data_IF_158460297181
#
_entry.id   IF_158460297181
#
_cell.length_a   1.000
_cell.length_b   1.000
_cell.length_c   1.000
_cell.angle_alpha   90.00
_cell.angle_beta   90.00
_cell.angle_gamma   90.00
#
_symmetry.space_group_name_H-M   'P 1'
#
loop_
_entity.id
_entity.type
_entity.pdbx_description
1 polymer ?
#
# COMPACT_ATOMS: atom_id res chain seq x y z
N UNK A 1 -19.65 -30.23 5.46
CA UNK A 1 -18.17 -29.61 6.35
C UNK A 1 -17.07 -30.16 6.06
N UNK A 2 -16.27 -29.97 5.05
CA UNK A 2 -14.78 -30.60 5.89
C UNK A 2 -14.04 -30.62 6.53
N UNK A 3 -12.84 -31.09 7.23
CA UNK A 3 -12.02 -31.10 7.88
C UNK A 3 -11.36 -29.80 8.66
N UNK A 4 -11.42 -28.89 7.45
CA UNK A 4 -10.86 -27.60 7.60
C UNK A 4 -11.88 -26.87 8.18
N UNK A 5 -12.74 -26.42 7.81
CA UNK A 5 -14.16 -25.87 7.85
C UNK A 5 -14.65 -26.21 9.18
N UNK A 6 -14.21 -27.39 9.56
CA UNK A 6 -15.15 -28.30 10.65
C UNK A 6 -14.06 -27.50 12.35
N UNK A 7 -12.57 -27.82 11.48
CA UNK A 7 -11.96 -27.18 13.11
C UNK A 7 -12.00 -25.68 13.46
N UNK A 8 -12.27 -24.93 11.83
CA UNK A 8 -12.44 -24.04 12.64
C UNK A 8 -13.38 -23.45 13.34
N UNK A 9 -14.74 -24.06 12.81
CA UNK A 9 -15.93 -23.81 13.97
C UNK A 9 -15.68 -24.28 15.24
N UNK A 10 -14.77 -24.94 15.14
CA UNK A 10 -14.39 -25.98 16.84
C UNK A 10 -13.75 -24.87 17.55
N UNK A 11 -12.91 -24.47 17.04
CA UNK A 11 -11.69 -23.66 17.33
C UNK A 11 -12.39 -22.22 17.47
N UNK A 12 -13.44 -21.51 17.29
CA UNK A 12 -13.65 -20.00 16.74
C UNK A 12 -13.28 -19.50 18.18
N UNK A 13 -14.05 -19.42 19.05
CA UNK A 13 -13.76 -19.03 20.06
C UNK A 13 -11.81 -18.75 20.97
N UNK A 14 -11.42 -20.00 20.31
CA UNK A 14 -10.11 -19.75 20.78
C UNK A 14 -9.10 -19.02 20.19
N UNK A 15 -9.28 -18.83 18.93
CA UNK A 15 -8.86 -17.80 17.61
C UNK A 15 -9.51 -16.72 18.50
N UNK A 16 -10.56 -16.16 18.54
CA UNK A 16 -11.38 -14.85 18.98
C UNK A 16 -10.33 -14.20 19.91
N UNK A 17 -10.08 -15.05 21.27
CA UNK A 17 -9.31 -14.91 22.17
C UNK A 17 -7.83 -14.48 22.01
N UNK A 18 -7.41 -15.71 21.09
CA UNK A 18 -5.84 -15.08 20.94
C UNK A 18 -5.74 -13.75 19.87
N UNK A 19 -6.65 -13.32 18.96
CA UNK A 19 -7.15 -12.07 18.28
C UNK A 19 -6.61 -11.31 19.22
N UNK A 20 -8.23 -11.02 20.06
CA UNK A 20 -8.24 -10.41 21.15
C UNK A 20 -7.05 -9.34 21.59
N UNK A 21 -6.19 -10.77 22.33
CA UNK A 21 -5.13 -10.05 22.98
C UNK A 21 -4.08 -9.45 22.43
N UNK A 22 -3.90 -9.81 21.07
CA UNK A 22 -2.94 -9.15 20.02
C UNK A 22 -3.53 -8.14 19.77
N UNK A 23 -5.30 -7.50 19.63
CA UNK A 23 -6.06 -6.18 19.47
C UNK A 23 -5.40 -5.32 20.37
N UNK A 24 -5.80 -5.93 21.41
CA UNK A 24 -5.24 -5.25 23.06
C UNK A 24 -3.79 -4.68 22.98
N UNK A 25 -2.87 -4.58 22.04
CA UNK A 25 -1.30 -4.16 22.17
C UNK A 25 -1.92 -2.61 21.08
N UNK A 26 -2.19 -1.48 21.67
CA UNK A 26 -1.71 -0.30 20.68
C UNK A 26 -0.39 -0.37 20.29
N UNK A 27 0.15 -0.90 19.31
CA UNK A 27 1.19 -1.28 18.12
C UNK A 27 1.41 -0.24 17.87
N UNK A 28 1.08 1.06 17.48
CA UNK A 28 1.69 2.16 16.99
C UNK A 28 2.76 2.51 17.34
N UNK A 29 3.60 3.02 15.69
CA UNK A 29 5.32 3.56 15.97
C UNK A 29 4.92 4.68 16.92
N UNK A 30 6.62 4.75 17.16
CA UNK A 30 6.56 5.46 18.71
C UNK A 30 8.26 5.83 18.41
N UNK A 31 8.80 6.80 19.15
CA UNK A 31 10.16 6.78 19.21
C UNK A 31 10.74 5.48 20.12
N UNK A 32 11.89 5.28 19.16
CA UNK A 32 12.88 4.43 19.29
C UNK A 32 13.58 3.93 20.80
N UNK A 33 13.21 3.09 21.60
CA UNK A 33 13.71 2.63 22.40
C UNK A 33 14.82 1.57 22.82
N UNK A 34 15.68 1.58 23.92
CA UNK A 34 16.38 -0.09 23.68
C UNK A 34 15.87 -1.11 23.29
N UNK A 35 16.44 -2.24 22.41
CA UNK A 35 15.18 -3.15 22.35
C UNK A 35 14.09 -2.98 21.65
N UNK A 36 13.55 -1.67 21.28
CA UNK A 36 12.58 -1.23 20.68
C UNK A 36 12.77 -0.56 19.69
N UNK A 37 13.07 -0.78 18.55
CA UNK A 37 13.79 0.10 17.12
C UNK A 37 12.24 0.90 16.86
N UNK A 38 10.87 0.52 16.91
CA UNK A 38 10.12 1.14 16.41
C UNK A 38 9.05 1.44 17.42
N UNK A 39 9.42 1.50 19.16
CA UNK A 39 8.61 1.84 20.22
C UNK A 39 8.27 0.89 20.83
N UNK A 40 7.77 0.49 22.10
CA UNK A 40 7.24 -0.32 23.28
C UNK A 40 6.69 -1.31 23.20
N UNK A 41 5.32 -0.85 22.80
CA UNK A 41 4.12 -1.22 22.09
C UNK A 41 4.33 -2.31 20.66
N UNK A 42 4.97 -1.72 19.68
CA UNK A 42 5.94 -2.70 18.41
C UNK A 42 6.40 -3.86 19.03
N UNK A 43 7.46 -3.64 19.88
CA UNK A 43 8.00 -4.78 20.64
C UNK A 43 7.53 -5.66 21.38
N UNK A 44 6.48 -5.12 21.92
CA UNK A 44 5.68 -5.94 23.22
C UNK A 44 4.48 -6.93 22.40
N UNK A 45 3.72 -6.48 20.93
CA UNK A 45 2.85 -6.83 20.11
C UNK A 45 3.75 -8.48 19.87
N UNK A 46 4.93 -8.20 18.87
CA UNK A 46 6.02 -8.91 18.62
C UNK A 46 6.29 -10.12 19.46
N UNK A 47 6.47 -10.08 20.75
CA UNK A 47 7.10 -10.49 21.86
C UNK A 47 5.87 -11.53 22.02
N UNK A 48 4.51 -11.21 22.47
CA UNK A 48 3.94 -11.73 22.44
C UNK A 48 3.32 -12.94 21.31
N UNK A 49 2.87 -12.59 20.16
CA UNK A 49 3.08 -13.39 19.03
C UNK A 49 4.22 -14.43 18.66
N UNK A 50 5.47 -14.00 19.31
CA UNK A 50 6.60 -14.81 18.98
C UNK A 50 6.57 -16.05 20.50
N UNK A 51 6.22 -15.40 21.51
CA UNK A 51 5.68 -16.70 22.80
C UNK A 51 4.53 -17.53 22.54
N UNK A 52 3.63 -17.00 21.77
CA UNK A 52 2.12 -17.80 20.98
C UNK A 52 2.68 -19.09 20.29
N UNK A 53 3.13 -18.45 19.45
CA UNK A 53 4.00 -19.36 17.95
C UNK A 53 4.73 -20.45 18.51
N UNK A 54 5.49 -19.92 19.61
CA UNK A 54 6.62 -21.25 20.21
C UNK A 54 5.39 -21.91 21.33
N UNK A 55 4.05 -21.75 22.14
CA UNK A 55 3.81 -22.35 22.47
C UNK A 55 3.06 -23.41 21.73
N UNK A 56 2.85 -22.84 20.54
CA UNK A 56 2.33 -23.90 19.45
C UNK A 56 3.12 -24.98 18.46
N UNK A 57 4.13 -25.01 19.31
CA UNK A 57 5.30 -25.49 19.13
C UNK A 57 6.08 -25.55 17.51
N UNK A 58 6.12 -23.90 17.59
CA UNK A 58 6.67 -23.49 16.23
C UNK A 58 8.09 -23.06 16.67
N UNK A 59 9.05 -22.99 15.73
CA UNK A 59 10.89 -22.34 16.10
C UNK A 59 10.32 -20.97 15.68
N UNK A 60 11.17 -19.95 16.74
CA UNK A 60 10.62 -18.76 16.42
C UNK A 60 12.35 -17.93 16.90
N UNK A 61 12.27 -17.18 15.80
CA UNK A 61 13.49 -16.07 16.30
C UNK A 61 12.73 -14.57 16.03
N UNK A 62 13.56 -13.86 16.46
CA UNK A 62 13.27 -12.05 16.60
C UNK A 62 14.84 -11.77 16.10
N UNK A 63 14.62 -10.81 14.71
CA UNK A 63 16.04 -10.29 14.55
C UNK A 63 15.89 -8.68 14.44
N UNK A 64 17.02 -8.11 15.37
CA UNK A 64 17.26 -6.76 15.70
C UNK A 64 16.22 -6.06 16.40
N UNK A 65 15.51 -6.83 17.09
CA UNK A 65 13.96 -6.52 18.23
C UNK A 65 13.27 -6.12 17.06
N UNK A 66 12.97 -5.99 15.73
CA UNK A 66 12.11 -5.29 14.61
C UNK A 66 11.48 -6.26 13.94
N UNK A 67 12.06 -7.33 13.70
CA UNK A 67 11.02 -8.16 12.69
C UNK A 67 11.33 -9.90 13.51
N UNK A 68 10.49 -10.90 13.07
CA UNK A 68 10.36 -11.94 13.95
C UNK A 68 9.15 -12.82 13.04
N UNK A 69 10.09 -13.80 13.55
CA UNK A 69 9.05 -15.43 12.47
C UNK A 69 8.82 -16.67 13.05
N UNK A 70 7.73 -17.27 12.90
CA UNK A 70 7.35 -18.41 13.28
C UNK A 70 7.63 -19.69 12.45
N UNK A 71 7.85 -20.47 12.42
CA UNK A 71 9.03 -21.41 11.65
C UNK A 71 8.01 -22.94 11.44
N UNK A 72 7.76 -23.63 10.97
CA UNK A 72 7.06 -24.60 10.46
C UNK A 72 8.27 -25.72 9.62
N UNK A 73 8.92 -26.38 10.09
CA UNK A 73 10.28 -26.83 9.54
C UNK A 73 11.36 -26.85 9.87
N UNK A 74 12.60 -27.66 9.33
CA UNK A 74 13.93 -27.77 10.31
C UNK A 74 14.44 -25.89 9.31
N UNK A 75 15.66 -25.56 10.13
CA UNK A 75 16.24 -24.67 9.82
C UNK A 75 17.30 -25.04 8.93
N UNK A 76 17.86 -24.03 7.77
CA UNK A 76 18.45 -23.37 7.05
C UNK A 76 17.83 -24.22 5.65
N UNK A 77 17.04 -24.89 5.25
CA UNK A 77 16.17 -24.67 4.29
C UNK A 77 15.28 -23.83 3.32
N UNK A 78 15.18 -24.04 2.24
CA UNK A 78 13.69 -23.43 1.41
C UNK A 78 12.69 -23.76 1.95
N UNK A 79 11.85 -22.31 2.14
CA UNK A 79 10.87 -22.09 3.02
C UNK A 79 9.55 -21.20 1.93
N UNK A 80 8.18 -21.60 2.13
CA UNK A 80 7.23 -21.03 1.54
C UNK A 80 7.35 -19.59 2.60
N UNK A 81 7.09 -18.57 2.76
CA UNK A 81 6.89 -17.02 3.13
C UNK A 81 5.46 -16.90 3.57
N UNK A 82 4.62 -16.72 4.25
CA UNK A 82 3.72 -15.56 4.31
C UNK A 82 4.20 -14.24 5.90
N UNK A 83 3.94 -12.99 5.22
CA UNK A 83 4.54 -11.83 5.20
C UNK A 83 3.28 -11.07 5.50
N UNK A 84 3.16 -10.27 7.34
CA UNK A 84 2.50 -9.56 7.47
C UNK A 84 3.05 -8.86 8.58
N UNK A 85 2.14 -7.58 8.96
CA UNK A 85 2.41 -6.78 10.03
C UNK A 85 1.54 -6.93 11.20
N UNK A 86 2.04 -6.23 12.90
CA UNK A 86 1.53 -6.45 13.70
C UNK A 86 1.52 -5.04 14.23
N UNK A 87 2.40 -4.13 13.47
CA UNK A 87 2.40 -2.53 13.93
C UNK A 87 1.22 -2.08 12.98
N UNK A 88 -0.12 -0.72 13.53
CA UNK A 88 -0.81 -0.45 13.36
C UNK A 88 -0.69 1.23 12.73
N UNK A 89 -1.70 2.03 12.17
CA UNK A 89 -1.64 3.20 11.97
C UNK A 89 -2.51 3.81 13.19
N UNK A 90 -2.42 5.06 13.65
CA UNK A 90 -2.86 5.85 14.93
C UNK A 90 -4.48 5.93 14.56
N UNK A 91 -5.35 5.58 15.46
CA UNK A 91 -6.31 5.23 15.89
C UNK A 91 -7.35 6.67 15.07
N UNK A 92 -7.05 7.73 15.79
CA UNK A 92 -7.57 9.13 15.59
C UNK A 92 -8.75 8.94 16.88
N UNK A 93 -9.45 10.02 16.25
CA UNK A 93 -10.96 10.19 17.07
C UNK A 93 -12.18 9.24 17.03
N UNK A 94 -13.20 9.63 17.77
CA UNK A 94 -14.23 9.59 17.48
C UNK A 94 -14.68 8.44 16.82
N UNK A 95 -13.98 7.37 17.46
CA UNK A 95 -14.78 5.74 17.85
C UNK A 95 -15.67 5.57 18.11
N UNK A 96 -16.82 4.80 17.45
CA UNK A 96 -17.86 4.00 18.41
C UNK A 96 -17.87 2.61 19.35
N UNK A 97 -16.41 2.34 18.91
CA UNK A 97 -16.13 0.91 19.97
C UNK A 97 -14.36 1.12 20.29
N UNK A 98 -14.11 0.76 21.50
CA UNK A 98 -12.78 0.59 21.62
C UNK A 98 -11.81 0.66 20.85
N UNK A 99 -10.55 1.51 20.29
CA UNK A 99 -10.28 1.08 18.87
C UNK A 99 -9.00 -0.05 19.14
N UNK A 100 -8.42 -0.30 20.75
CA UNK A 100 -7.13 -0.84 20.81
C UNK A 100 -8.12 -2.61 21.34
N UNK A 101 -9.44 -2.87 21.16
CA UNK A 101 -10.21 -4.01 21.52
C UNK A 101 -10.38 -4.78 20.51
N UNK A 102 -10.93 -6.35 20.81
CA UNK A 102 -12.11 -6.95 19.59
C UNK A 102 -13.51 -6.48 20.39
N UNK A 103 -14.00 -5.65 19.64
CA UNK A 103 -15.60 -5.43 19.80
C UNK A 103 -16.60 -6.27 18.65
N UNK A 104 -17.48 -7.32 19.13
CA UNK A 104 -18.08 -7.55 18.20
C UNK A 104 -19.78 -6.90 18.38
N UNK A 105 -20.68 -6.96 17.21
CA UNK A 105 -21.75 -6.43 17.20
C UNK A 105 -22.63 -6.64 15.52
N UNK A 106 -23.34 -6.70 15.72
CA UNK A 106 -24.17 -7.65 14.52
C UNK A 106 -23.82 -8.31 13.05
N UNK A 107 -22.34 -9.22 13.83
CA UNK A 107 -21.81 -9.76 12.49
C UNK A 107 -20.58 -9.28 12.78
N UNK A 108 -20.37 -8.26 13.10
CA UNK A 108 -18.67 -7.07 12.79
C UNK A 108 -17.80 -7.20 13.86
N UNK A 109 -16.60 -7.37 13.71
CA UNK A 109 -15.86 -7.49 14.86
C UNK A 109 -14.89 -6.08 14.25
N UNK A 110 -14.88 -4.91 15.61
CA UNK A 110 -14.53 -4.04 15.24
C UNK A 110 -13.23 -3.75 15.99
N UNK A 111 -11.85 -3.04 15.33
CA UNK A 111 -10.54 -2.82 15.98
C UNK A 111 -9.77 -2.37 15.52
N UNK A 112 -9.19 -1.71 15.81
CA UNK A 112 -7.75 -0.81 14.63
C UNK A 112 -6.83 -2.06 14.44
N UNK A 113 -6.46 -2.53 13.14
CA UNK A 113 -5.69 -3.54 12.61
C UNK A 113 -6.81 -5.18 12.33
N UNK A 114 -7.74 -5.06 13.07
CA UNK A 114 -9.12 -6.17 12.60
C UNK A 114 -8.55 -6.58 10.96
N UNK A 115 -8.52 -5.29 10.02
CA UNK A 115 -8.39 -5.48 8.69
C UNK A 115 -7.02 -5.46 7.93
N UNK A 116 -6.19 -5.09 9.08
CA UNK A 116 -5.07 -3.85 8.19
C UNK A 116 -3.99 -4.26 9.87
N UNK A 117 -3.40 -5.14 10.21
CA UNK A 117 -3.03 -6.57 9.40
C UNK A 117 -2.91 -7.47 10.52
N UNK A 118 -3.95 -7.32 11.73
CA UNK A 118 -3.58 -8.35 12.49
C UNK A 118 -4.96 -9.42 12.37
N UNK A 119 -5.64 -9.72 12.10
CA UNK A 119 -6.67 -10.16 11.88
C UNK A 119 -6.44 -11.21 11.24
N UNK A 120 -5.73 -10.96 9.67
CA UNK A 120 -5.19 -11.70 8.47
C UNK A 120 -4.35 -12.36 9.05
N UNK A 121 -3.05 -11.89 9.68
CA UNK A 121 -1.59 -12.46 9.82
C UNK A 121 -1.71 -13.29 11.15
N UNK A 122 -2.31 -12.76 12.11
CA UNK A 122 -2.83 -13.86 12.75
C UNK A 122 -4.24 -14.85 12.36
N UNK A 123 -4.52 -15.04 11.31
CA UNK A 123 -5.40 -16.31 11.29
C UNK A 123 -4.31 -17.29 9.95
N UNK A 124 -3.27 -16.45 9.56
CA UNK A 124 -2.36 -17.59 8.82
C UNK A 124 -1.51 -18.14 9.65
N UNK A 125 -1.12 -17.27 11.29
CA UNK A 125 -0.25 -18.40 12.49
C UNK A 125 -1.76 -19.03 13.12
N UNK A 126 -2.89 -18.70 12.97
CA UNK A 126 -3.73 -19.86 14.36
C UNK A 126 -4.45 -21.01 12.84
N UNK A 127 -4.55 -21.18 11.59
CA UNK A 127 -4.17 -21.80 10.64
C UNK A 127 -2.90 -22.77 10.36
N UNK A 128 -2.26 -21.74 10.35
CA UNK A 128 -0.42 -23.24 10.40
C UNK A 128 -0.47 -24.19 12.01
N UNK A 129 -1.12 -24.03 13.04
CA UNK A 129 -1.50 -24.51 14.10
C UNK A 129 -2.85 -25.16 13.97
N UNK A 130 -3.40 -25.05 13.07
CA UNK A 130 -4.96 -25.68 13.00
C UNK A 130 -4.30 -27.20 12.34
N UNK A 131 -3.54 -26.95 11.46
CA UNK A 131 -3.27 -27.64 10.40
C UNK A 131 -2.24 -28.78 10.73
N UNK A 132 -1.49 -29.00 11.74
CA UNK A 132 -0.58 -29.57 12.57
C UNK A 132 -1.13 -29.98 13.44
N UNK A 133 -2.38 -29.34 14.32
CA UNK A 133 -3.36 -30.62 14.66
C UNK A 133 -4.00 -31.51 13.92
N UNK A 134 -4.59 -31.03 12.91
CA UNK A 134 -5.16 -31.77 11.86
C UNK A 134 -3.63 -33.09 11.43
N UNK A 135 -2.74 -33.13 12.08
CA UNK A 135 -2.01 -33.96 11.38
C UNK A 135 -1.03 -33.71 9.94
N UNK A 136 -1.26 -32.30 9.70
CA UNK A 136 -0.39 -32.12 8.50
C UNK A 136 1.11 -32.37 8.16
N UNK A 137 1.91 -32.42 7.15
CA UNK A 137 3.12 -32.63 7.44
C UNK A 137 3.48 -32.16 6.41
N UNK A 138 4.05 -31.38 6.47
CA UNK A 138 4.60 -30.11 5.33
C UNK A 138 5.64 -30.76 4.58
N UNK A 139 5.65 -30.53 3.31
CA UNK A 139 6.72 -30.94 2.40
C UNK A 139 8.00 -30.23 2.42
N UNK A 140 7.53 -28.70 2.07
CA UNK A 140 8.17 -27.84 2.04
C UNK A 140 8.32 -26.93 3.45
N UNK A 141 9.21 -26.52 3.76
CA UNK A 141 8.92 -25.57 4.88
C UNK A 141 7.99 -24.18 4.88
N UNK A 142 7.90 -23.71 6.13
CA UNK A 142 6.47 -22.33 6.17
C UNK A 142 7.36 -21.72 7.00
N UNK A 143 7.47 -20.06 7.07
CA UNK A 143 7.63 -19.34 7.80
C UNK A 143 6.58 -18.40 7.99
N UNK A 144 5.85 -17.97 8.98
CA UNK A 144 5.12 -16.74 8.92
C UNK A 144 6.07 -15.45 9.31
N UNK A 145 6.07 -14.24 9.55
CA UNK A 145 6.61 -13.50 9.09
C UNK A 145 6.12 -12.29 9.68
N UNK A 146 6.12 -11.41 10.90
CA UNK A 146 5.70 -10.51 11.67
C UNK A 146 6.62 -9.43 11.49
N UNK A 147 6.22 -8.79 10.48
CA UNK A 147 6.99 -7.08 10.85
C UNK A 147 6.31 -6.28 11.50
N UNK A 148 7.03 -5.24 12.28
CA UNK A 148 6.44 -4.12 12.96
C UNK A 148 6.64 -2.56 12.42
N UNK A 149 7.01 -2.35 11.29
CA UNK A 149 7.46 -1.08 10.59
C UNK A 149 6.51 -1.00 9.02
N UNK A 150 5.72 -1.83 8.84
CA UNK A 150 5.17 -1.62 7.71
C UNK A 150 4.22 -0.40 7.25
N UNK A 151 3.80 -0.05 7.99
CA UNK A 151 2.58 1.44 8.01
C UNK A 151 3.94 2.91 8.06
N UNK A 152 4.93 2.48 8.05
CA UNK A 152 5.90 3.69 8.33
C UNK A 152 7.03 3.74 7.12
N UNK A 153 7.13 2.76 6.62
CA UNK A 153 8.04 2.49 5.60
C UNK A 153 8.83 1.10 5.14
N UNK A 154 8.17 -0.21 6.39
CA UNK A 154 8.79 -1.21 5.87
C UNK A 154 10.37 -1.33 6.31
N UNK A 155 10.84 -0.42 7.48
CA UNK A 155 12.60 -0.29 7.52
C UNK A 155 12.75 -1.51 8.08
N UNK A 156 11.80 -2.48 8.98
CA UNK A 156 11.95 -3.77 9.19
C UNK A 156 12.26 -5.02 8.39
N UNK A 157 12.22 -5.05 7.23
CA UNK A 157 12.39 -6.12 5.80
C UNK A 157 14.13 -5.81 5.69
N UNK A 158 14.75 -4.79 5.83
CA UNK A 158 16.15 -5.04 5.45
C UNK A 158 17.10 -5.72 6.81
N UNK A 159 16.02 -5.58 7.83
CA UNK A 159 16.67 -6.47 9.40
C UNK A 159 16.76 -7.85 8.81
N UNK A 160 15.37 -8.49 8.46
CA UNK A 160 15.22 -9.69 8.06
C UNK A 160 16.50 -10.01 6.48
N UNK A 161 16.63 -9.12 6.28
CA UNK A 161 17.37 -9.60 4.85
C UNK A 161 18.68 -9.58 4.66
N UNK A 162 19.27 -9.05 5.59
CA UNK A 162 20.64 -9.11 6.24
C UNK A 162 21.18 -10.20 7.14
N UNK A 163 19.79 -10.76 7.49
CA UNK A 163 20.31 -12.03 8.63
C UNK A 163 19.42 -13.68 7.79
N UNK A 164 18.41 -13.36 6.87
CA UNK A 164 17.92 -14.56 6.78
C UNK A 164 17.42 -14.48 5.19
N UNK A 165 17.71 -16.07 4.57
CA UNK A 165 16.70 -15.91 3.01
C UNK A 165 15.88 -15.46 2.53
N UNK A 166 15.01 -14.85 1.49
CA UNK A 166 13.74 -14.81 1.33
C UNK A 166 13.26 -15.92 1.06
N UNK A 167 11.91 -15.59 0.83
CA UNK A 167 11.17 -17.46 0.57
C UNK A 167 11.61 -17.28 -0.42
N UNK A 168 11.49 -18.39 -1.08
CA UNK A 168 11.09 -19.02 -2.63
C UNK A 168 10.19 -18.96 -3.02
N UNK A 169 8.71 -18.39 -2.79
CA UNK A 169 7.68 -18.13 -2.85
C UNK A 169 7.32 -17.86 -1.79
N UNK A 170 6.22 -17.08 -1.84
CA UNK A 170 5.42 -16.44 -0.70
C UNK A 170 4.18 -15.92 -0.49
N UNK A 171 3.34 -15.31 0.13
CA UNK A 171 2.01 -13.87 -0.19
C UNK A 171 2.21 -13.35 1.23
N UNK A 172 1.66 -12.34 1.20
CA UNK A 172 1.19 -10.92 1.78
C UNK A 172 -0.46 -11.21 1.89
N UNK A 173 -0.90 -11.44 3.76
CA UNK A 173 -2.43 -11.30 3.72
C UNK A 173 -2.96 -10.12 3.89
N UNK A 174 -2.03 -9.23 2.96
CA UNK A 174 -2.23 -7.39 3.36
C UNK A 174 -2.78 -6.72 1.78
N UNK A 175 -3.58 -6.49 1.90
CA UNK A 175 -4.34 -6.06 0.42
C UNK A 175 -5.33 -6.62 0.11
N UNK A 176 -6.08 -7.01 -0.88
CA UNK A 176 -7.29 -7.68 -1.40
C UNK A 176 -7.44 -9.23 -1.63
N UNK A 177 -8.25 -9.56 -2.48
CA UNK A 177 -8.54 -10.95 -3.67
C UNK A 177 -8.90 -10.09 -4.90
N UNK A 178 -8.73 -11.54 -5.48
CA UNK A 178 -7.83 -12.58 -6.07
C UNK A 178 -6.66 -11.85 -5.55
N UNK A 179 -5.76 -13.10 -6.69
CA UNK A 179 -3.84 -13.07 -6.01
C UNK A 179 -3.59 -11.91 -6.63
N UNK A 180 -2.83 -10.60 -6.28
CA UNK A 180 -2.36 -9.60 -6.77
C UNK A 180 -0.90 -10.49 -7.27
N UNK A 181 -0.80 -10.24 -8.64
CA UNK A 181 0.75 -10.44 -9.21
C UNK A 181 1.19 -9.51 -9.42
N UNK A 182 1.23 -8.23 -9.34
CA UNK A 182 2.07 -7.07 -9.88
C UNK A 182 1.76 -5.87 -9.44
N UNK A 183 2.32 -4.82 -8.66
CA UNK A 183 2.14 -3.41 -8.20
C UNK A 183 2.62 -2.75 -9.46
N UNK A 184 1.67 -1.81 -9.61
CA UNK A 184 2.49 -0.65 -10.91
C UNK A 184 3.47 0.37 -9.98
N UNK A 185 4.36 0.41 -10.75
CA UNK A 185 5.15 1.48 -10.60
C UNK A 185 4.86 3.17 -9.95
N UNK A 186 5.50 3.74 -8.97
CA UNK A 186 5.56 5.31 -8.35
C UNK A 186 6.80 5.65 -8.72
N UNK A 187 6.70 7.22 -9.60
CA UNK A 187 7.83 7.91 -9.45
C UNK A 187 6.74 9.62 -9.11
N UNK A 188 7.48 9.97 -8.15
CA UNK A 188 6.92 11.20 -8.03
C UNK A 188 8.43 12.09 -8.34
N UNK A 189 8.01 13.44 -9.14
CA UNK A 189 9.42 14.08 -9.78
C UNK A 189 8.63 15.49 -9.58
N UNK A 190 9.49 16.30 -9.16
CA UNK A 190 9.55 18.03 -8.77
C UNK A 190 9.96 18.63 -10.43
N UNK A 191 9.08 19.52 -10.80
CA UNK A 191 9.91 20.33 -11.92
C UNK A 191 9.79 21.30 -11.53
N UNK A 192 11.03 21.99 -11.99
CA UNK A 192 11.65 23.10 -11.27
C UNK A 192 11.86 23.93 -12.94
N UNK A 193 10.32 25.61 -12.80
CA UNK A 193 10.46 26.46 -13.77
C UNK A 193 11.10 27.56 -13.18
N UNK A 194 12.42 28.01 -13.75
CA UNK A 194 12.98 29.00 -13.72
C UNK A 194 12.37 30.57 -13.89
N UNK A 195 12.34 31.23 -13.39
CA UNK A 195 11.45 32.82 -13.02
C UNK A 195 13.00 33.62 -13.73
N UNK A 196 12.28 34.52 -14.43
CA UNK A 196 12.96 36.09 -14.35
C UNK A 196 12.99 36.53 -12.99
N UNK A 197 13.66 37.53 -12.34
CA UNK A 197 13.96 37.96 -11.05
C UNK A 197 12.32 38.89 -10.59
N UNK A 198 11.83 39.78 -11.64
CA UNK A 198 10.88 40.72 -12.51
C UNK A 198 10.02 40.21 -12.73
N UNK A 199 9.59 38.82 -13.06
CA UNK A 199 8.22 38.20 -13.16
C UNK A 199 8.28 37.58 -11.82
N UNK A 200 9.38 36.64 -11.50
CA UNK A 200 9.10 36.49 -9.77
C UNK A 200 8.49 37.29 -8.73
N UNK A 201 9.20 38.34 -8.75
CA UNK A 201 8.43 39.02 -7.92
C UNK A 201 6.64 39.68 -7.81
N UNK A 202 6.24 39.96 -9.03
CA UNK A 202 5.07 39.55 -9.45
C UNK A 202 3.84 38.79 -9.08
N UNK A 203 4.99 37.20 -9.00
CA UNK A 203 4.03 36.12 -8.42
C UNK A 203 4.00 36.43 -6.80
N UNK A 204 2.93 35.92 -6.16
CA UNK A 204 2.32 35.64 -5.12
C UNK A 204 2.81 33.76 -4.56
N UNK A 205 2.87 33.34 -3.63
CA UNK A 205 2.76 31.99 -2.62
C UNK A 205 1.53 31.61 -3.22
N UNK A 206 1.57 30.49 -3.57
CA UNK A 206 0.10 29.83 -4.00
C UNK A 206 -0.52 29.68 -2.43
N UNK A 207 -1.79 29.36 -2.16
CA UNK A 207 -2.95 29.33 -1.06
C UNK A 207 -3.55 28.13 -1.82
N UNK A 208 -3.78 27.13 -0.98
CA UNK A 208 -4.60 25.97 -1.44
C UNK A 208 -4.05 24.63 -0.30
N UNK A 209 -5.31 23.54 -0.08
CA UNK A 209 -4.56 22.39 0.41
C UNK A 209 -3.58 21.53 -0.46
N UNK A 210 -2.51 21.23 -0.48
CA UNK A 210 -2.36 20.35 -1.61
C UNK A 210 -0.82 19.52 -1.00
N UNK A 211 -1.16 18.07 -0.99
CA UNK A 211 -0.50 17.21 -0.73
C UNK A 211 -0.18 15.87 -1.71
N UNK A 212 0.57 15.25 -1.56
CA UNK A 212 0.65 13.87 -2.47
C UNK A 212 0.11 13.17 -2.70
N UNK A 213 -1.26 12.52 -1.83
CA UNK A 213 -2.12 11.68 -1.61
C UNK A 213 -3.63 12.40 -2.75
N UNK A 214 -3.60 13.33 -2.99
CA UNK A 214 -4.91 13.94 -3.43
C UNK A 214 -4.84 14.99 -4.63
N UNK A 215 -6.01 14.68 -5.36
CA UNK A 215 -5.84 15.75 -6.66
C UNK A 215 -6.37 17.44 -5.73
N UNK A 216 -5.75 18.82 -6.06
CA UNK A 216 -5.95 19.36 -4.99
C UNK A 216 -7.46 20.07 -5.68
N UNK A 217 -7.99 20.62 -4.60
CA UNK A 217 -9.84 21.09 -4.97
C UNK A 217 -9.59 22.53 -5.46
N UNK A 218 -8.76 23.14 -4.30
CA UNK A 218 -8.44 24.71 -4.29
C UNK A 218 -7.32 25.09 -4.40
N UNK A 219 -7.05 26.45 -5.22
CA UNK A 219 -5.88 27.23 -5.43
C UNK A 219 -6.23 28.23 -6.07
N UNK A 220 -5.22 29.54 -4.93
CA UNK A 220 -5.18 30.84 -5.30
C UNK A 220 -3.94 31.48 -5.18
N UNK A 221 -3.94 32.29 -6.03
CA UNK A 221 -2.49 32.96 -6.34
C UNK A 221 -2.84 34.11 -7.11
N UNK A 222 -1.23 35.17 -6.69
CA UNK A 222 -1.96 36.66 -7.24
C UNK A 222 -0.68 36.76 -8.40
N UNK A 223 -0.93 37.30 -9.49
CA UNK A 223 -0.24 37.35 -10.63
C UNK A 223 -0.28 38.90 -11.31
N UNK A 224 1.09 39.93 -11.14
CA UNK A 224 1.23 41.29 -11.59
C UNK A 224 -0.21 42.05 -10.75
N UNK A 225 -0.26 42.05 -9.43
CA UNK A 225 -1.62 42.48 -8.69
C UNK A 225 -2.98 41.85 -8.69
N UNK A 226 -3.50 41.14 -10.00
CA UNK A 226 -4.29 40.14 -10.53
C UNK A 226 -4.69 39.01 -9.33
N UNK A 227 -5.55 38.81 -8.42
CA UNK A 227 -5.61 37.57 -7.94
C UNK A 227 -7.04 36.61 -9.05
N UNK A 228 -6.14 35.57 -8.96
CA UNK A 228 -6.99 34.23 -9.53
C UNK A 228 -7.59 33.06 -8.28
N UNK A 229 -8.48 32.79 -8.84
CA UNK A 229 -8.87 31.62 -7.58
C UNK A 229 -9.78 30.51 -8.60
N UNK A 230 -9.28 29.22 -8.17
CA UNK A 230 -10.52 28.04 -8.65
C UNK A 230 -10.25 27.50 -7.81
N UNK A 231 -12.12 26.66 -8.50
CA UNK A 231 -12.01 25.39 -7.03
C UNK A 231 -12.05 24.28 -8.09
N UNK A 232 -11.57 22.89 -7.77
CA UNK A 232 -11.86 21.67 -8.51
C UNK A 232 -12.70 20.85 -7.81
N UNK A 233 -12.57 19.63 -7.60
CA UNK A 233 -13.08 18.32 -7.03
C UNK A 233 -12.17 17.61 -6.26
N UNK A 234 -11.83 17.32 -5.26
CA UNK A 234 -10.81 16.00 -4.55
C UNK A 234 -11.17 15.11 -4.83
N UNK A 235 -10.09 14.13 -5.36
CA UNK A 235 -10.46 12.45 -5.49
C UNK A 235 -8.88 12.39 -5.18
N UNK A 236 -8.78 10.84 -4.83
CA UNK A 236 -7.40 10.49 -4.40
C UNK A 236 -6.59 10.74 -5.55
N UNK A 237 -4.89 10.31 -5.49
CA UNK A 237 -4.16 11.09 -6.92
C UNK A 237 -3.64 9.93 -7.24
N UNK A 238 -4.42 8.38 -7.20
CA UNK A 238 -4.66 7.15 -8.17
C UNK A 238 -5.72 7.27 -8.47
N UNK A 239 -6.21 7.96 -8.57
CA UNK A 239 -7.79 8.27 -9.51
C UNK A 239 -8.15 9.55 -9.57
N UNK A 240 -7.15 10.32 -10.40
CA UNK A 240 -7.66 11.91 -10.46
C UNK A 240 -8.39 12.06 -11.63
N UNK A 241 -8.96 10.81 -12.76
CA UNK A 241 -10.39 10.99 -13.83
C UNK A 241 -11.74 11.72 -12.67
N UNK A 242 -11.56 11.40 -11.49
CA UNK A 242 -12.76 11.11 -10.57
C UNK A 242 -12.85 12.76 -9.59
N UNK A 243 -12.14 13.42 -10.00
CA UNK A 243 -11.70 14.76 -9.18
C UNK A 243 -11.35 15.46 -10.81
N UNK A 244 -11.44 17.29 -10.22
CA UNK A 244 -11.08 18.29 -11.05
C UNK A 244 -9.83 18.62 -10.46
N UNK A 245 -8.50 19.07 -10.99
CA UNK A 245 -7.70 19.45 -10.67
C UNK A 245 -7.41 20.87 -10.30
N UNK A 246 -7.10 21.71 -9.43
CA UNK A 246 -7.03 22.73 -9.53
C UNK A 246 -5.66 23.46 -10.11
N UNK A 247 -4.88 23.12 -10.01
CA UNK A 247 -3.51 23.40 -10.62
C UNK A 247 -3.93 23.46 -12.30
N UNK A 248 -4.18 22.08 -12.77
CA UNK A 248 -4.92 22.31 -14.52
C UNK A 248 -6.02 23.12 -14.85
N UNK A 249 -6.79 23.43 -13.67
CA UNK A 249 -7.92 24.60 -13.98
C UNK A 249 -7.37 25.54 -13.46
N UNK A 250 -6.61 26.00 -13.04
CA UNK A 250 -5.29 27.14 -13.04
C UNK A 250 -4.97 27.81 -13.48
N UNK A 251 -3.97 26.59 -14.99
CA UNK A 251 -2.98 26.77 -15.92
C UNK A 251 -4.19 27.09 -17.33
N UNK A 252 -5.07 26.70 -17.50
CA UNK A 252 -6.16 26.66 -18.52
C UNK A 252 -6.35 27.95 -18.32
N UNK A 253 -6.96 28.95 -16.84
CA UNK A 253 -7.35 29.97 -16.94
C UNK A 253 -6.01 30.96 -17.13
N UNK A 254 -4.92 30.68 -16.98
CA UNK A 254 -3.74 31.87 -17.18
C UNK A 254 -3.42 31.31 -18.58
N UNK A 255 -3.34 30.15 -19.28
CA UNK A 255 -2.83 30.05 -20.71
C UNK A 255 -3.06 31.31 -21.37
N UNK A 256 -4.02 31.89 -21.52
CA UNK A 256 -5.00 32.37 -22.50
C UNK A 256 -4.72 34.19 -22.20
N UNK A 257 -4.23 34.36 -20.93
CA UNK A 257 -3.97 35.90 -20.67
C UNK A 257 -3.31 36.48 -20.80
N UNK A 258 -3.44 37.39 -21.53
CA UNK A 258 -2.42 38.98 -22.13
C UNK A 258 -1.83 39.81 -21.09
N UNK A 259 -2.29 39.57 -19.93
CA UNK A 259 -1.70 40.33 -19.10
C UNK A 259 -1.08 40.13 -18.03
N UNK A 260 -0.65 38.74 -18.09
CA UNK A 260 -0.12 37.70 -17.14
C UNK A 260 1.94 38.25 -17.68
N UNK A 261 2.78 37.70 -16.94
CA UNK A 261 4.00 37.56 -17.57
C UNK A 261 4.33 36.72 -18.80
N UNK A 262 4.77 36.73 -19.18
CA UNK A 262 5.29 35.86 -20.46
C UNK A 262 5.74 34.36 -20.39
N UNK A 263 6.64 34.58 -19.47
CA UNK A 263 7.66 32.86 -19.11
C UNK A 263 6.54 32.55 -17.92
N UNK A 264 5.80 33.05 -17.01
CA UNK A 264 4.71 32.42 -15.97
C UNK A 264 3.66 32.11 -17.30
N UNK A 265 3.38 32.86 -18.48
CA UNK A 265 2.30 32.36 -19.34
C UNK A 265 2.57 31.27 -20.29
N UNK A 266 3.89 31.35 -20.68
CA UNK A 266 4.31 30.11 -21.43
C UNK A 266 4.49 28.48 -20.28
N UNK A 267 4.58 29.21 -19.41
CA UNK A 267 4.83 27.14 -18.34
C UNK A 267 3.45 26.97 -18.34
N UNK A 268 2.44 28.11 -17.33
CA UNK A 268 1.07 27.72 -17.46
C UNK A 268 0.42 27.11 -19.03
N UNK A 269 0.38 27.67 -20.34
CA UNK A 269 0.33 27.08 -21.50
C UNK A 269 0.76 25.81 -21.54
N UNK A 270 2.12 25.38 -21.17
CA UNK A 270 1.87 24.12 -21.44
C UNK A 270 2.19 23.21 -20.33
N UNK A 271 1.31 23.63 -19.06
CA UNK A 271 0.89 22.62 -18.16
C UNK A 271 -0.46 22.62 -18.31
N UNK A 272 -1.19 23.48 -18.95
CA UNK A 272 -2.39 23.36 -19.48
C UNK A 272 -2.32 22.43 -20.77
N UNK A 273 -1.54 22.03 -22.02
CA UNK A 273 -1.34 21.24 -22.51
C UNK A 273 -1.07 19.98 -21.86
N UNK A 274 -0.43 20.01 -20.74
CA UNK A 274 0.21 18.50 -20.55
C UNK A 274 -0.58 18.11 -19.78
N UNK A 275 -1.19 18.85 -18.78
CA UNK A 275 -2.26 17.97 -17.83
C UNK A 275 -3.79 18.27 -17.15
N UNK A 276 -4.78 18.88 -18.10
CA UNK A 276 -5.88 19.61 -17.85
C UNK A 276 -6.48 18.51 -18.72
N UNK A 277 -6.72 17.93 -18.62
CA UNK A 277 -8.07 16.34 -18.85
C UNK A 277 -7.17 15.52 -19.73
N UNK A 278 -5.76 15.51 -18.85
CA UNK A 278 -5.21 14.69 -19.70
C UNK A 278 -4.50 13.85 -18.42
N UNK A 279 -5.56 12.66 -17.57
CA UNK A 279 -5.08 12.10 -16.87
C UNK A 279 -4.34 11.22 -16.54
N UNK A 280 -3.87 10.53 -17.88
CA UNK A 280 -3.03 9.50 -18.88
C UNK A 280 -1.93 9.53 -19.27
N UNK A 281 -1.53 10.72 -19.47
CA UNK A 281 -0.26 11.01 -20.21
C UNK A 281 -0.33 11.34 -21.53
N UNK A 282 -2.00 11.70 -22.11
CA UNK A 282 -2.04 11.95 -23.57
C UNK A 282 -0.99 13.44 -23.81
N UNK A 283 -0.99 14.32 -23.44
CA UNK A 283 -0.53 15.24 -23.07
C UNK A 283 0.81 15.67 -23.08
N UNK A 284 1.55 15.01 -22.90
CA UNK A 284 3.20 14.30 -22.70
C UNK A 284 4.02 13.19 -23.06
N UNK A 285 3.39 12.34 -24.51
CA UNK A 285 4.01 11.48 -25.06
C UNK A 285 4.35 9.95 -23.20
N UNK A 286 3.44 10.20 -22.76
CA UNK A 286 3.10 9.49 -21.41
C UNK A 286 1.88 7.97 -21.46
N UNK A 287 1.40 8.38 -22.35
CA UNK A 287 0.22 7.42 -22.68
C UNK A 287 0.14 6.25 -23.02
N UNK A 288 1.22 5.76 -22.12
CA UNK A 288 1.21 4.35 -21.33
C UNK A 288 0.35 3.07 -20.71
N UNK A 289 0.85 2.14 -21.64
CA UNK A 289 -0.83 1.02 -21.12
C UNK A 289 0.12 -0.34 -21.28
N UNK A 290 -0.22 -1.27 -20.63
CA UNK A 290 -0.58 -2.58 -20.90
C UNK A 290 -1.67 -3.39 -20.61
N UNK A 291 -1.70 -4.73 -20.99
CA UNK A 291 -2.82 -5.24 -20.29
C UNK A 291 -3.16 -6.09 -18.81
N UNK A 292 -2.15 -5.97 -18.41
CA UNK A 292 -2.65 -6.31 -16.73
C UNK A 292 -2.98 -5.07 -16.20
N UNK A 293 -2.43 -3.95 -15.88
CA UNK A 293 -2.48 -2.74 -15.05
C UNK A 293 -2.85 -1.36 -15.75
N UNK A 294 -3.05 -1.81 -16.91
CA UNK A 294 -3.74 -0.44 -17.65
C UNK A 294 -2.76 0.45 -17.83
N UNK A 295 -3.72 2.05 -18.27
CA UNK A 295 -2.86 2.92 -18.44
C UNK A 295 -2.03 3.88 -17.34
N UNK A 296 -1.42 4.24 -17.40
CA UNK A 296 -0.44 5.29 -16.96
C UNK A 296 -1.23 6.48 -16.50
N UNK A 297 -1.01 7.16 -14.81
CA UNK A 297 -2.01 7.73 -14.75
C UNK A 297 -0.78 8.83 -14.05
N UNK A 298 -1.06 9.74 -13.97
CA UNK A 298 -0.45 11.07 -13.38
C UNK A 298 -1.37 12.16 -12.72
N UNK A 299 -0.69 13.03 -11.86
CA UNK A 299 -1.37 13.80 -11.50
C UNK A 299 -0.35 15.07 -10.76
N UNK A 300 -0.96 16.26 -10.95
CA UNK A 300 0.04 17.12 -10.66
C UNK A 300 -0.59 17.38 -9.15
N UNK A 301 0.07 17.54 -7.40
CA UNK A 301 -0.09 17.19 -6.84
C UNK A 301 0.33 18.59 -5.74
N UNK A 302 0.98 19.44 -6.45
CA UNK A 302 1.76 20.64 -6.15
C UNK A 302 2.02 21.54 -6.85
N UNK A 303 1.94 22.98 -6.37
CA UNK A 303 2.40 23.78 -7.20
C UNK A 303 2.70 25.32 -6.23
N UNK A 304 4.27 25.48 -6.28
CA UNK A 304 4.30 26.42 -5.15
C UNK A 304 5.45 27.53 -5.80
N UNK A 305 5.66 29.03 -5.72
CA UNK A 305 6.66 29.89 -5.68
C UNK A 305 7.86 29.58 -4.93
N UNK A 306 9.37 29.23 -5.54
CA UNK A 306 10.58 28.79 -4.82
C UNK A 306 11.51 30.36 -5.31
N UNK A 307 12.38 29.94 -4.37
CA UNK A 307 13.63 31.33 -4.76
C UNK A 307 13.99 31.56 -5.64
N UNK A 308 13.95 30.67 -6.97
CA UNK A 308 14.43 31.09 -8.54
C UNK A 308 13.55 30.89 -9.07
N UNK A 309 12.28 30.26 -8.66
CA UNK A 309 10.87 30.27 -9.95
C UNK A 309 9.72 29.36 -9.29
N UNK A 310 9.40 28.37 -9.85
CA UNK A 310 8.13 27.98 -9.73
C UNK A 310 8.73 26.27 -9.81
N UNK A 311 8.28 25.52 -8.47
CA UNK A 311 8.18 24.21 -8.27
C UNK A 311 6.47 23.24 -8.45
N UNK A 312 6.67 22.32 -9.23
CA UNK A 312 5.38 21.63 -9.36
C UNK A 312 5.46 19.85 -9.35
N UNK A 313 5.24 19.45 -8.26
CA UNK A 313 5.17 18.14 -8.19
C UNK A 313 4.04 17.42 -8.71
N UNK A 314 4.56 16.37 -9.29
CA UNK A 314 3.63 15.60 -10.31
C UNK A 314 3.93 13.89 -9.74
N UNK A 315 2.70 13.37 -9.32
CA UNK A 315 2.87 11.93 -9.16
C UNK A 315 2.34 11.03 -10.17
N UNK A 316 3.28 10.23 -11.02
CA UNK A 316 2.70 9.30 -11.62
C UNK A 316 3.34 7.44 -10.95
N UNK A 317 2.02 7.42 -11.53
CA UNK A 317 1.57 5.44 -11.75
C UNK A 317 1.78 4.90 -12.82
N UNK A 318 2.90 4.13 -13.25
CA UNK A 318 3.18 3.55 -14.59
C UNK A 318 2.75 2.16 -14.40
N UNK A 319 2.64 1.87 -15.39
CA UNK A 319 2.12 0.23 -15.78
C UNK A 319 3.70 -0.80 -15.35
N UNK A 320 2.94 -2.25 -15.11
CA UNK A 320 3.76 -3.19 -14.47
C UNK A 320 5.06 -3.09 -15.62
N UNK A 321 4.78 -3.43 -16.87
CA UNK A 321 5.57 -3.42 -17.95
C UNK A 321 6.54 -2.12 -18.40
N UNK A 322 6.34 -1.12 -17.66
CA UNK A 322 7.43 0.17 -18.11
C UNK A 322 7.74 0.31 -16.76
N UNK A 323 8.99 0.45 -17.41
CA UNK A 323 10.30 1.01 -16.06
C UNK A 323 10.59 2.48 -15.91
N UNK A 324 10.66 3.03 -14.71
CA UNK A 324 10.52 4.77 -14.14
C UNK A 324 11.57 5.40 -15.15
N UNK A 325 12.85 4.60 -15.99
CA UNK A 325 13.18 5.34 -16.65
C UNK A 325 12.52 5.47 -17.98
N UNK A 326 11.93 4.50 -18.66
CA UNK A 326 10.92 5.49 -19.10
C UNK A 326 10.29 6.49 -19.14
N UNK A 327 9.96 5.75 -17.85
CA UNK A 327 8.45 7.58 -17.43
C UNK A 327 9.04 8.61 -17.89
N UNK A 328 10.88 8.80 -17.13
CA UNK A 328 11.54 9.90 -16.83
C UNK A 328 12.52 10.33 -18.05
N UNK A 329 13.09 9.19 -19.08
CA UNK A 329 13.16 10.08 -20.45
C UNK A 329 12.21 10.64 -21.34
N UNK A 330 11.07 9.72 -21.46
CA UNK A 330 9.77 10.68 -22.46
C UNK A 330 9.74 12.08 -21.66
N UNK A 331 9.80 11.96 -20.50
CA UNK A 331 8.64 12.90 -19.78
C UNK A 331 10.13 14.22 -20.14
N UNK A 332 11.17 13.99 -19.74
CA UNK A 332 12.55 15.03 -20.00
C UNK A 332 12.57 15.40 -21.17
N UNK A 333 12.23 14.76 -22.75
CA UNK A 333 11.90 15.30 -24.10
C UNK A 333 10.57 16.49 -23.76
N UNK A 334 10.14 16.41 -23.13
CA UNK A 334 8.78 16.92 -23.59
C UNK A 334 8.33 18.58 -22.37
N UNK A 335 10.00 18.16 -21.46
CA UNK A 335 10.06 19.16 -21.06
C UNK A 335 10.04 21.25 -21.17
N UNK A 336 9.76 21.90 -21.18
CA UNK A 336 10.13 23.22 -21.98
C UNK A 336 11.80 23.82 -21.17
N UNK A 337 12.37 24.64 -22.67
CA UNK A 337 13.42 24.60 -22.48
C UNK A 337 13.70 24.83 -20.87
N UNK A 338 14.85 24.72 -20.17
CA UNK A 338 15.41 25.20 -18.90
C UNK A 338 14.84 24.72 -17.77
N UNK A 339 13.54 24.16 -17.58
CA UNK A 339 12.66 23.32 -16.69
C UNK A 339 13.69 21.98 -16.86
N UNK A 340 13.92 22.23 -15.26
CA UNK A 340 14.80 20.94 -14.72
C UNK A 340 13.92 19.70 -13.69
N UNK A 341 14.34 18.59 -13.83
CA UNK A 341 13.59 17.80 -13.20
C UNK A 341 13.97 16.55 -12.33
N UNK A 342 13.50 16.79 -10.61
CA UNK A 342 14.02 15.97 -9.76
C UNK A 342 13.05 14.70 -9.53
N UNK A 343 13.33 13.99 -9.28
CA UNK A 343 12.78 12.67 -8.49
C UNK A 343 12.91 12.63 -7.05
N UNK A 344 12.19 12.93 -6.39
CA UNK A 344 11.09 12.98 -5.43
C UNK A 344 11.14 11.80 -4.12
N UNK A 345 10.73 11.36 -5.00
CA UNK A 345 9.94 9.46 -4.44
C UNK A 345 10.11 8.95 -5.66
N UNK A 346 10.95 7.52 -5.49
CA UNK A 346 10.91 6.50 -6.66
C UNK A 346 10.43 5.06 -5.57
N UNK A 347 9.48 4.03 -6.35
CA UNK A 347 8.82 3.22 -6.00
C UNK A 347 8.77 2.18 -7.17
N UNK A 348 10.16 1.63 -7.82
CA UNK A 348 9.81 0.36 -8.67
C UNK A 348 8.45 -0.59 -8.51
N UNK A 349 8.12 -0.96 -9.49
CA UNK A 349 6.67 -1.47 -9.69
C UNK A 349 7.14 -3.02 -9.77
N UNK A 350 6.60 -3.87 -9.66
CA UNK A 350 7.13 -5.24 -10.29
C UNK A 350 5.69 -6.17 -10.49
N UNK A 351 6.22 -7.08 -11.11
CA UNK A 351 5.14 -8.40 -11.89
C UNK A 351 5.74 -9.64 -11.62
N UNK A 352 4.68 -10.41 -11.42
CA UNK A 352 5.17 -12.00 -11.66
C UNK A 352 4.31 -12.81 -13.02
N UNK A 353 4.73 -14.00 -13.12
CA UNK A 353 4.49 -14.46 -14.06
C UNK A 353 2.68 -15.27 -13.50
N UNK A 354 1.76 -14.54 -13.42
CA UNK A 354 0.39 -14.88 -13.39
C UNK A 354 -0.46 -16.40 -13.40
N UNK A 355 0.78 -16.96 -14.79
CA UNK A 355 0.60 -18.58 -15.02
C UNK A 355 0.95 -19.25 -14.05
N UNK A 356 2.29 -19.07 -13.17
CA UNK A 356 2.84 -19.81 -12.23
C UNK A 356 1.72 -20.28 -11.33
N UNK A 357 2.58 -22.15 -11.24
CA UNK A 357 1.67 -23.21 -10.23
C UNK A 357 1.18 -22.21 -9.37
N UNK A 358 2.29 -21.38 -8.13
CA UNK A 358 1.93 -21.15 -7.04
C UNK A 358 0.49 -20.14 -7.12
N UNK A 359 0.36 -19.18 -8.05
CA UNK A 359 -1.00 -18.34 -8.34
C UNK A 359 -2.17 -19.20 -8.76
N UNK A 360 -2.06 -19.96 -9.52
CA UNK A 360 -2.72 -21.17 -10.12
C UNK A 360 -3.69 -21.97 -8.64
N UNK A 361 -2.49 -22.34 -7.80
CA UNK A 361 -2.79 -23.06 -6.57
C UNK A 361 -3.83 -21.79 -5.37
N UNK A 362 -3.58 -20.63 -5.58
CA UNK A 362 -3.97 -19.62 -4.30
C UNK A 362 -5.64 -19.18 -5.54
N UNK A 363 -4.89 -19.09 -6.32
CA UNK A 363 -6.67 -18.35 -7.31
C UNK A 363 -7.55 -19.58 -7.28
N UNK A 364 -7.62 -20.76 -7.79
CA UNK A 364 -8.49 -22.26 -7.33
C UNK A 364 -8.54 -22.52 -6.11
N UNK A 365 -7.84 -21.87 -4.86
CA UNK A 365 -8.59 -21.94 -3.30
C UNK A 365 -9.43 -21.05 -3.55
N UNK A 366 -8.78 -19.73 -3.33
CA UNK A 366 -10.00 -18.29 -3.98
C UNK A 366 -11.21 -19.05 -4.38
N UNK A 367 -11.50 -19.38 -5.37
CA UNK A 367 -12.23 -19.62 -6.04
C UNK A 367 -13.90 -20.86 -5.61
N UNK A 368 -12.56 -21.83 -5.07
CA UNK A 368 -13.29 -23.19 -4.51
C UNK A 368 -13.97 -22.27 -3.03
N UNK A 369 -13.12 -21.52 -2.19
CA UNK A 369 -13.66 -21.03 -0.94
C UNK A 369 -15.33 -19.97 -1.02
N UNK A 370 -14.66 -19.06 -2.30
CA UNK A 370 -15.92 -17.93 -2.69
C UNK A 370 -16.67 -18.18 -3.30
N UNK A 371 -16.38 -18.92 -4.55
CA UNK A 371 -17.25 -18.81 -6.03
C UNK A 371 -17.57 -17.49 -6.43
N UNK A 372 -16.06 -16.51 -6.17
CA UNK A 372 -15.71 -15.04 -6.84
C UNK A 372 -14.74 -15.48 -8.10
N UNK A 373 -14.75 -14.73 -8.87
CA UNK A 373 -13.67 -15.12 -10.01
C UNK A 373 -12.00 -14.82 -9.34
N UNK A 374 -11.54 -16.22 -9.57
CA UNK A 374 -9.92 -15.77 -9.55
C UNK A 374 -9.35 -15.46 -10.12
N UNK A 375 -9.70 -14.73 -11.12
CA UNK A 375 -8.60 -13.88 -12.39
C UNK A 375 -7.56 -13.15 -11.37
N UNK A 376 -5.95 -13.56 -11.25
CA UNK A 376 -5.20 -12.80 -10.58
C UNK A 376 -5.10 -11.41 -11.09
N UNK A 377 -5.01 -10.33 -9.97
CA UNK A 377 -5.28 -8.86 -10.20
C UNK A 377 -3.63 -7.99 -10.67
N UNK A 378 -3.93 -7.01 -10.46
CA UNK A 378 -2.38 -5.93 -10.18
C UNK A 378 -3.71 -4.89 -9.59
N UNK A 379 -2.47 -3.56 -8.53
CA UNK A 379 -2.93 -2.56 -8.11
C UNK A 379 -1.71 -1.77 -7.47
N UNK A 380 -2.13 -0.61 -7.38
CA UNK A 380 -1.82 0.37 -7.47
C UNK A 380 -0.87 0.57 -5.84
N UNK A 381 -1.54 -0.04 -4.78
CA UNK A 381 -0.93 -0.21 -3.90
C UNK A 381 0.29 -0.62 -3.72
N UNK A 382 0.99 -0.53 -1.98
CA UNK A 382 1.99 -0.74 -1.42
C UNK A 382 1.58 -1.72 -0.75
N UNK A 383 2.69 -2.63 -0.68
CA UNK A 383 2.57 -3.99 0.69
C UNK A 383 3.91 -4.27 0.49
N UNK A 384 4.14 -5.40 1.84
CA UNK A 384 5.29 -5.71 1.53
C UNK A 384 6.06 -6.94 0.72
N UNK A 385 4.98 -7.17 -0.51
CA UNK A 385 5.52 -7.60 -1.61
C UNK A 385 6.54 -7.28 -2.42
N UNK A 386 6.68 -5.70 -2.47
CA UNK A 386 7.52 -4.82 -2.66
C UNK A 386 8.96 -4.55 -2.32
N UNK A 387 9.02 -4.94 -0.96
CA UNK A 387 10.39 -5.29 -0.33
C UNK A 387 10.87 -6.52 0.36
N UNK A 388 9.53 -7.62 0.17
CA UNK A 388 10.54 -9.03 0.13
C UNK A 388 10.19 -9.89 -0.93
N UNK A 389 11.71 -10.10 -1.67
CA UNK A 389 11.72 -10.59 -2.92
C UNK A 389 10.35 -12.11 -2.88
N UNK A 390 9.83 -12.52 -3.82
CA UNK A 390 9.40 -13.90 -4.30
C UNK A 390 8.21 -13.36 -3.20
N UNK A 391 7.56 -12.71 -2.84
CA UNK A 391 5.85 -12.41 -1.87
C UNK A 391 5.30 -11.60 -3.63
N UNK A 392 3.91 -12.12 -2.82
CA UNK A 392 2.32 -11.54 -4.15
C UNK A 392 2.13 -11.08 -2.48
N UNK A 393 0.56 -10.64 -3.17
CA UNK A 393 -0.53 -10.01 -2.66
C UNK A 393 -1.71 -10.96 -2.65
N UNK A 394 -2.34 -11.75 -1.27
CA UNK A 394 -3.39 -12.34 -1.01
C UNK A 394 -4.56 -12.25 -0.03
N UNK A 395 -5.53 -11.56 -0.44
CA UNK A 395 -6.63 -10.88 0.75
C UNK A 395 -5.98 -10.05 1.47
N UNK A 396 -6.30 -9.51 2.86
CA UNK A 396 -7.96 -10.30 3.33
C UNK A 396 -9.30 -9.70 2.29
N UNK A 397 -9.13 -8.56 1.74
CA UNK A 397 -10.34 -7.63 1.36
C UNK A 397 -10.46 -8.37 0.10
N UNK A 398 -11.96 -8.76 0.24
CA UNK A 398 -13.05 -9.17 -0.77
C UNK A 398 -13.42 -7.97 -1.59
N UNK A 399 -13.86 -8.36 -2.87
CA UNK A 399 -14.21 -7.65 -4.22
C UNK A 399 -15.58 -6.54 -3.52
N UNK A 400 -15.66 -5.06 -3.29
CA UNK A 400 -16.23 -4.18 -3.05
C UNK A 400 -16.15 -3.49 -1.67
N UNK A 401 -14.94 -4.14 -0.79
CA UNK A 401 -14.79 -3.80 0.43
C UNK A 401 -13.30 -2.72 -0.11
N UNK A 402 -13.60 -1.61 0.30
CA UNK A 402 -12.50 -0.12 0.46
C UNK A 402 -13.10 0.99 1.43
N UNK A 403 -11.99 1.53 1.38
CA UNK A 403 -12.48 2.54 2.60
C UNK A 403 -12.60 1.70 3.93
N UNK A 404 -11.78 1.01 4.35
CA UNK A 404 -12.21 0.11 5.42
C UNK A 404 -11.20 0.56 6.96
N UNK A 405 -9.63 -0.18 5.99
CA UNK A 405 -8.55 -0.11 6.67
C UNK A 405 -7.66 1.63 6.69
N UNK A 406 -7.44 2.08 8.04
CA UNK A 406 -7.04 3.28 8.60
C UNK A 406 -7.94 4.13 8.85
N UNK A 407 -9.48 3.61 8.24
CA UNK A 407 -10.45 4.57 9.04
C UNK A 407 -11.29 4.38 9.92
N UNK A 408 -12.04 5.42 11.00
CA UNK A 408 -12.45 5.00 11.83
C UNK A 408 -13.46 3.36 12.54
N UNK A 409 -13.57 3.45 13.11
CA UNK A 409 -15.15 2.10 13.27
C UNK A 409 -14.04 0.74 11.93
N UNK A 410 -12.58 0.98 12.21
CA UNK A 410 -12.29 -0.66 11.27
C UNK A 410 -12.48 -1.75 11.52
N UNK A 411 -12.97 -2.30 10.84
CA UNK A 411 -13.82 -3.62 10.56
C UNK A 411 -13.97 -5.01 9.72
N UNK A 412 -13.82 -6.00 10.50
CA UNK A 412 -14.31 -6.85 9.60
C UNK A 412 -15.31 -7.91 9.93
N UNK A 413 -16.42 -8.19 8.49
CA UNK A 413 -17.12 -9.42 9.27
C UNK A 413 -17.01 -10.63 9.53
N UNK A 414 -17.78 -11.32 10.53
CA UNK A 414 -16.97 -12.78 11.28
C UNK A 414 -17.05 -13.31 9.90
N UNK A 415 -17.77 -13.63 9.58
CA UNK A 415 -18.01 -15.06 8.07
C UNK A 415 -17.00 -14.46 7.12
N UNK A 416 -16.13 -13.08 6.82
CA UNK A 416 -15.72 -13.13 6.38
C UNK A 416 -13.32 -13.49 7.10
N UNK A 417 -14.09 -12.96 7.96
CA UNK A 417 -12.92 -13.11 8.99
C UNK A 417 -12.95 -15.30 8.78
N UNK A 418 -13.68 -15.68 9.06
CA UNK A 418 -14.10 -16.84 8.70
C UNK A 418 -13.10 -17.47 7.20
N UNK A 419 -13.67 -17.27 6.34
CA UNK A 419 -13.33 -17.36 5.27
C UNK A 419 -12.01 -16.83 4.76
N UNK A 420 -11.37 -16.23 5.26
CA UNK A 420 -9.68 -15.52 4.84
C UNK A 420 -9.00 -16.54 5.96
N UNK A 421 -9.14 -17.06 7.20
CA UNK A 421 -8.80 -18.41 7.84
C UNK A 421 -8.41 -19.61 7.08
N UNK A 422 -9.75 -19.80 6.18
CA UNK A 422 -10.33 -21.21 5.66
C UNK A 422 -9.22 -21.06 4.42
N UNK A 423 -9.38 -19.93 3.47
CA UNK A 423 -8.42 -19.39 2.45
C UNK A 423 -6.84 -19.42 2.73
N UNK A 424 -6.89 -19.42 4.00
CA UNK A 424 -5.35 -19.24 4.64
C UNK A 424 -4.68 -20.91 4.81
N UNK A 425 -5.50 -21.35 5.21
CA UNK A 425 -5.32 -22.93 5.49
C UNK A 425 -4.88 -23.87 4.48
N UNK A 426 -6.01 -23.71 3.83
CA UNK A 426 -6.13 -24.46 2.21
C UNK A 426 -5.09 -23.59 1.63
N UNK A 427 -4.19 -22.51 1.19
CA UNK A 427 -3.37 -21.94 0.53
C UNK A 427 -1.65 -22.46 1.14
N UNK A 428 -1.31 -22.70 3.01
CA UNK A 428 -0.71 -23.01 3.57
C UNK A 428 -0.74 -24.63 3.09
N UNK A 429 -1.73 -25.40 3.21
CA UNK A 429 -1.36 -26.47 2.82
C UNK A 429 -1.33 -26.95 1.69
N UNK A 430 -1.54 -26.63 -0.10
CA UNK A 430 -1.16 -26.59 -0.84
C UNK A 430 -0.13 -26.10 -1.32
N UNK A 431 0.31 -25.12 -0.78
CA UNK A 431 1.70 -24.65 -1.18
C UNK A 431 2.93 -25.43 -0.65
N UNK A 432 2.42 -25.72 0.51
CA UNK A 432 3.63 -27.27 1.58
C UNK A 432 3.85 -28.14 1.03
N UNK A 433 2.74 -28.67 0.15
CA UNK A 433 2.57 -30.13 -0.28
C UNK A 433 3.36 -30.74 -1.21
#
# INVERSE_FOLDING_TARGET
MDQISTAIEENWLDFLNLLKQVMQVPSVKSEPMPQAPYGTETRRVLSLVMEKSAAFGFGTKVIDDAIGYAQWGPEGSDYIGILGHLDVVPAGSDWDFPPFDLSEKDGRLYGRGILDNKGPIISCLYGMKLLKELGHQPKKNLRIIFGTDEESGMSDVPHYLAAEQPPVFGFTPDCKYPVVYGERGVVNVALHFPLPDDELQQLTSFQGDQFRDHVPDDLSVSIADQKFEVTGKRSPSNAPELGENAISILAAQLAEKQTIPPTIQSYFRWICQSFHQQHFGEGIDLALADEDSGKLILTPVVIQKSLTGLVMEVAFRYPVTVTETDVLSRLKRQLPIGVELEVIRSIPGFCRDKESTEIAKLSTIYHTVTGNDPKPVTTTGATYARKMPNILAFGPSFPGQKGIAHNKNEYMDSADLRMNLEIYMRSIKALTE
#
